data_IF_210648954667
#
_entry.id   IF_210648954667
#
_cell.length_a   1.000
_cell.length_b   1.000
_cell.length_c   1.000
_cell.angle_alpha   90.00
_cell.angle_beta   90.00
_cell.angle_gamma   90.00
#
_symmetry.space_group_name_H-M   'P 1'
#
loop_
_entity.id
_entity.type
_entity.pdbx_description
1 polymer ?
#
# COMPACT_ATOMS: atom_id res chain seq x y z
N UNK A 1 20.94 8.34 6.26
CA UNK A 1 19.79 7.57 6.87
C UNK A 1 19.30 9.17 7.34
N UNK A 2 17.87 9.41 7.15
CA UNK A 2 17.47 10.72 7.29
C UNK A 2 15.65 10.48 7.90
N UNK A 3 15.93 10.80 9.35
CA UNK A 3 14.33 10.82 9.96
C UNK A 3 13.80 12.18 9.87
N UNK A 4 12.54 11.97 9.34
CA UNK A 4 11.56 12.59 8.81
C UNK A 4 10.86 13.11 10.07
N UNK A 5 10.20 13.81 10.67
CA UNK A 5 8.83 13.83 11.97
C UNK A 5 7.94 14.53 11.33
N UNK A 6 7.10 14.44 11.32
CA UNK A 6 5.40 15.24 10.79
C UNK A 6 4.85 15.42 11.84
N UNK A 7 4.50 16.15 12.38
CA UNK A 7 3.34 17.01 13.60
C UNK A 7 1.92 16.55 13.37
N UNK A 8 0.98 16.33 14.37
CA UNK A 8 -0.54 16.51 13.84
C UNK A 8 -0.45 17.69 13.99
N UNK A 9 -1.58 17.95 12.74
CA UNK A 9 -2.05 19.27 11.92
C UNK A 9 -3.04 19.36 11.14
N UNK A 10 -3.14 20.18 10.66
CA UNK A 10 -4.59 20.51 9.92
C UNK A 10 -3.62 19.95 8.38
N UNK A 11 -4.04 19.02 7.61
CA UNK A 11 -3.25 18.92 5.88
C UNK A 11 -2.87 19.78 5.27
N UNK A 12 -3.42 21.33 5.22
CA UNK A 12 -2.79 22.64 4.91
C UNK A 12 -1.20 22.49 5.92
N UNK A 13 -0.97 22.34 6.63
CA UNK A 13 -0.10 22.45 7.71
C UNK A 13 1.12 21.65 7.54
N UNK A 14 0.47 20.35 7.66
CA UNK A 14 1.47 19.19 7.09
C UNK A 14 2.27 19.36 5.95
N UNK A 15 1.39 19.38 4.75
CA UNK A 15 2.06 19.89 3.88
C UNK A 15 3.02 20.87 3.41
N UNK A 16 2.69 21.80 4.12
CA UNK A 16 3.37 23.24 3.75
C UNK A 16 4.71 22.83 4.57
N UNK A 17 4.77 22.11 5.47
CA UNK A 17 5.88 21.77 6.68
C UNK A 17 6.47 20.90 6.08
N UNK A 18 6.25 19.84 5.01
CA UNK A 18 7.18 19.02 4.28
C UNK A 18 7.55 19.81 2.75
N UNK A 19 6.66 20.50 2.11
CA UNK A 19 7.40 21.68 1.16
C UNK A 19 8.55 22.32 1.75
N UNK A 20 8.11 23.22 2.94
CA UNK A 20 9.13 23.66 3.03
C UNK A 20 10.73 23.55 3.23
N UNK A 21 10.57 21.92 4.39
CA UNK A 21 11.81 21.11 4.75
C UNK A 21 12.01 20.53 3.95
N UNK A 22 11.93 20.38 2.38
CA UNK A 22 12.45 19.88 1.59
C UNK A 22 12.06 20.89 0.12
N UNK A 23 12.62 21.77 0.21
CA UNK A 23 11.98 22.35 -0.92
C UNK A 23 11.46 22.29 -2.09
N UNK A 24 10.10 21.68 -1.77
CA UNK A 24 8.70 20.97 -2.57
C UNK A 24 8.12 21.97 -3.32
N UNK A 25 7.46 21.71 -4.39
CA UNK A 25 6.17 22.49 -5.27
C UNK A 25 5.08 22.19 -5.08
N UNK A 26 4.15 22.72 -3.50
CA UNK A 26 2.64 22.03 -3.44
C UNK A 26 1.62 22.78 -4.69
N UNK A 27 0.87 22.31 -5.02
CA UNK A 27 -0.07 22.86 -5.95
C UNK A 27 -1.57 22.17 -5.18
N UNK A 28 -2.62 23.20 -4.82
CA UNK A 28 -3.55 23.07 -3.92
C UNK A 28 -4.52 23.10 -4.98
N UNK A 29 -5.79 22.51 -5.06
CA UNK A 29 -7.29 22.86 -5.92
C UNK A 29 -8.21 22.26 -5.60
N UNK A 30 -9.66 22.35 -5.22
CA UNK A 30 -10.76 21.48 -4.37
C UNK A 30 -10.76 20.21 -3.99
N UNK A 31 -9.73 20.93 -2.86
CA UNK A 31 -9.53 19.60 -1.97
C UNK A 31 -8.50 18.63 -2.57
N UNK A 32 -7.99 18.70 -3.33
CA UNK A 32 -7.11 18.05 -3.50
C UNK A 32 -5.35 18.45 -3.69
N UNK A 33 -4.21 18.01 -3.14
CA UNK A 33 -3.19 19.04 -3.03
C UNK A 33 -1.97 17.58 -3.56
N UNK A 34 -1.15 18.31 -4.35
CA UNK A 34 -0.21 17.83 -5.33
C UNK A 34 1.50 18.06 -5.11
N UNK A 35 2.35 17.58 -4.35
CA UNK A 35 3.51 18.14 -3.64
C UNK A 35 4.05 17.14 -4.65
N UNK A 36 4.99 18.22 -5.19
CA UNK A 36 6.29 17.61 -6.01
C UNK A 36 7.50 17.51 -5.17
N UNK A 37 8.42 16.47 -4.57
CA UNK A 37 9.80 16.54 -3.83
C UNK A 37 10.79 16.11 -4.91
N UNK A 38 11.98 16.74 -4.90
CA UNK A 38 13.28 17.03 -5.19
C UNK A 38 14.36 17.37 -4.28
N UNK A 39 14.65 16.20 -3.77
CA UNK A 39 16.00 16.78 -2.75
C UNK A 39 17.29 15.53 -2.90
N UNK A 40 18.15 15.40 -1.69
CA UNK A 40 19.09 14.65 -1.79
C UNK A 40 18.61 13.49 -1.51
N UNK A 41 17.54 13.25 -0.66
CA UNK A 41 17.16 12.12 -0.24
C UNK A 41 16.30 11.32 -0.81
N UNK A 42 15.36 11.76 -1.74
CA UNK A 42 14.06 11.68 -2.15
C UNK A 42 13.91 11.89 -3.11
N UNK A 43 13.17 11.77 -4.02
CA UNK A 43 12.34 12.52 -5.37
C UNK A 43 11.09 11.43 -5.40
N UNK A 44 9.93 12.67 -6.18
CA UNK A 44 9.13 11.87 -6.34
C UNK A 44 7.47 12.56 -6.13
N UNK A 45 6.41 12.42 -5.85
CA UNK A 45 5.25 12.96 -5.61
C UNK A 45 4.48 12.12 -4.49
N UNK A 46 3.76 13.27 -3.85
CA UNK A 46 2.51 12.51 -2.84
C UNK A 46 1.09 13.40 -3.74
N UNK A 47 0.29 12.89 -3.45
CA UNK A 47 -1.44 13.43 -4.10
C UNK A 47 -2.22 12.83 -2.92
N UNK A 48 -2.57 14.24 -2.48
CA UNK A 48 -3.64 14.00 -1.66
C UNK A 48 -5.01 14.14 -2.14
N UNK A 49 -6.12 13.38 -1.59
CA UNK A 49 -7.55 14.04 -1.71
C UNK A 49 -8.07 13.44 -0.92
N UNK A 50 -9.17 14.43 -0.45
CA UNK A 50 -10.15 14.77 1.05
C UNK A 50 -11.25 14.41 0.54
N UNK A 51 -12.36 14.12 0.39
CA UNK A 51 -13.60 14.13 0.39
C UNK A 51 -14.61 13.53 0.80
N UNK A 52 -15.73 13.77 1.65
CA UNK A 52 -16.07 13.73 2.94
C UNK A 52 -15.29 14.64 4.29
N UNK A 53 -15.67 15.21 5.16
CA UNK A 53 -14.78 15.32 6.20
C UNK A 53 -14.17 13.94 6.98
N UNK A 54 -14.42 12.37 6.73
CA UNK A 54 -14.02 11.75 7.15
C UNK A 54 -13.08 10.97 6.51
N UNK A 55 -12.86 11.07 4.82
CA UNK A 55 -12.04 10.27 3.95
C UNK A 55 -11.26 11.30 3.17
N UNK A 56 -10.04 10.39 3.49
CA UNK A 56 -8.76 10.75 2.93
C UNK A 56 -8.02 9.93 2.37
N UNK A 57 -7.51 10.03 1.26
CA UNK A 57 -6.78 9.33 0.17
C UNK A 57 -4.66 9.68 -0.36
N UNK A 58 -4.82 9.17 -0.13
CA UNK A 58 -2.97 9.43 0.00
C UNK A 58 -2.16 8.43 -1.07
N UNK A 59 -2.17 9.20 -2.28
CA UNK A 59 -0.93 8.20 -3.09
C UNK A 59 0.47 9.42 -3.22
N UNK A 60 1.71 7.97 -3.23
CA UNK A 60 2.89 8.22 -2.91
C UNK A 60 3.98 7.64 -4.24
N UNK A 61 4.94 7.99 -4.68
CA UNK A 61 5.49 7.48 -5.48
C UNK A 61 6.65 8.23 -5.51
N UNK A 62 7.73 7.57 -4.63
CA UNK A 62 8.91 7.99 -4.56
C UNK A 62 9.74 7.19 -4.69
N UNK A 63 11.55 7.65 -5.27
CA UNK A 63 12.33 7.13 -5.42
C UNK A 63 13.63 7.85 -4.07
N UNK A 64 13.62 6.68 -2.99
CA UNK A 64 14.72 7.04 -2.26
C UNK A 64 16.16 6.81 -2.45
N UNK A 65 17.04 8.11 -2.47
CA UNK A 65 18.14 7.93 -2.11
C UNK A 65 19.42 7.76 -1.19
N UNK A 66 18.34 7.64 -0.03
CA UNK A 66 18.50 7.10 1.18
C UNK A 66 17.97 6.21 2.02
N UNK A 67 18.24 5.92 2.98
CA UNK A 67 17.55 5.53 4.13
C UNK A 67 16.61 6.24 4.32
N UNK A 68 15.15 6.25 4.45
CA UNK A 68 14.30 7.23 5.03
C UNK A 68 13.52 6.95 6.12
N UNK A 69 13.21 7.14 7.54
CA UNK A 69 12.26 6.74 7.83
C UNK A 69 11.51 8.33 8.33
N UNK A 70 10.09 7.99 8.30
CA UNK A 70 8.73 8.86 8.47
C UNK A 70 8.09 8.42 9.38
N UNK A 71 8.16 9.59 10.58
CA UNK A 71 7.43 9.26 11.65
C UNK A 71 6.04 10.12 12.00
N UNK A 72 5.18 9.91 11.79
CA UNK A 72 3.39 10.30 11.63
C UNK A 72 3.20 10.35 13.17
N UNK A 73 2.90 11.74 13.55
CA UNK A 73 1.96 11.78 14.79
C UNK A 73 0.70 11.16 14.48
N UNK A 74 0.61 10.41 15.66
CA UNK A 74 -1.38 10.09 15.93
C UNK A 74 -1.79 11.14 15.85
N UNK A 75 -2.67 10.99 14.78
CA UNK A 75 -3.92 11.77 15.03
C UNK A 75 -5.27 11.48 16.44
N UNK A 76 -5.51 12.35 17.76
CA UNK A 76 -5.81 11.87 18.56
C UNK A 76 -7.32 11.04 18.07
N UNK A 77 -8.12 10.64 17.00
CA UNK A 77 -8.94 10.27 16.31
C UNK A 77 -8.58 9.01 15.96
N UNK A 78 -9.14 7.96 16.68
CA UNK A 78 -9.35 6.45 15.94
C UNK A 78 -9.61 6.19 14.70
N UNK A 79 -8.96 5.57 13.39
CA UNK A 79 -9.43 5.75 12.20
C UNK A 79 -8.91 4.20 11.89
N UNK A 80 -9.34 3.99 10.48
CA UNK A 80 -9.69 2.86 9.31
C UNK A 80 -8.64 3.08 8.74
N UNK A 81 -7.46 2.61 8.13
CA UNK A 81 -6.63 2.99 7.66
C UNK A 81 -6.02 1.86 6.72
N UNK A 82 -6.89 1.94 4.75
CA UNK A 82 -6.04 0.94 3.95
C UNK A 82 -5.15 0.92 3.54
N UNK A 83 -3.82 0.48 3.58
CA UNK A 83 -2.51 0.73 2.54
C UNK A 83 -2.52 -0.46 1.73
N UNK A 84 -2.25 0.24 0.35
CA UNK A 84 -2.40 -0.68 -0.83
C UNK A 84 -0.51 -0.65 -1.31
N UNK A 85 0.35 -1.51 -1.20
CA UNK A 85 1.89 -1.72 -1.92
C UNK A 85 1.70 -1.72 -3.20
N UNK A 86 1.68 -0.85 -4.27
CA UNK A 86 1.74 -1.23 -5.70
C UNK A 86 3.37 -1.07 -6.61
N UNK A 87 4.41 -0.76 -6.13
CA UNK A 87 5.37 -1.26 -6.36
C UNK A 87 6.48 -1.01 -5.51
N UNK A 88 7.47 -1.78 -5.67
CA UNK A 88 8.48 -1.43 -4.37
C UNK A 88 8.30 -2.75 -3.20
N UNK A 89 8.95 -2.18 -2.26
CA UNK A 89 8.44 -2.42 -0.63
C UNK A 89 8.76 -1.22 0.60
N UNK A 90 8.11 -1.40 1.63
CA UNK A 90 8.54 -0.50 2.53
C UNK A 90 8.22 -0.98 4.29
N UNK A 91 8.56 -0.70 4.87
CA UNK A 91 8.15 -1.22 6.68
C UNK A 91 7.23 -0.64 6.73
N UNK A 92 6.51 -0.93 8.19
CA UNK A 92 5.36 -0.16 8.64
C UNK A 92 5.53 -0.47 9.96
N UNK A 93 5.35 0.13 11.31
CA UNK A 93 5.92 0.00 12.98
C UNK A 93 4.73 0.85 13.49
N UNK A 94 3.85 0.20 14.42
CA UNK A 94 3.28 1.22 15.16
C UNK A 94 4.70 1.69 16.95
N UNK A 95 5.21 3.04 16.46
CA UNK A 95 6.08 3.26 17.95
C UNK A 95 7.17 2.70 17.12
N UNK A 96 8.53 3.71 18.15
CA UNK A 96 9.42 3.09 17.46
C UNK A 96 10.10 2.09 17.54
N UNK A 97 9.69 1.30 18.94
CA UNK A 97 9.61 -0.21 19.46
C UNK A 97 8.63 -1.19 18.94
N UNK A 98 8.00 -0.49 17.91
CA UNK A 98 6.94 -1.45 16.90
C UNK A 98 7.40 -2.32 16.51
N UNK A 99 7.07 -3.85 16.40
CA UNK A 99 7.09 -4.66 15.27
C UNK A 99 7.26 -4.24 14.26
N UNK A 100 8.13 -4.54 13.47
CA UNK A 100 8.03 -4.30 11.33
C UNK A 100 7.32 -5.23 11.06
N UNK A 101 6.10 -5.04 10.23
CA UNK A 101 5.36 -5.73 9.23
C UNK A 101 5.86 -4.79 8.30
N UNK A 102 6.06 -5.98 6.95
CA UNK A 102 6.85 -5.48 5.41
C UNK A 102 5.44 -5.34 5.13
N UNK A 103 5.82 -4.43 3.80
CA UNK A 103 4.53 -4.77 2.91
C UNK A 103 5.20 -4.52 1.82
N UNK A 104 5.15 -5.53 0.88
CA UNK A 104 5.75 -5.54 -0.83
C UNK A 104 4.80 -5.34 -2.28
N UNK A 105 5.17 -5.26 -2.66
CA UNK A 105 4.21 -5.26 -4.11
C UNK A 105 3.55 -6.40 -3.94
N UNK A 106 2.00 -5.63 -4.18
CA UNK A 106 0.68 -6.60 -4.50
C UNK A 106 0.03 -6.65 -3.09
N UNK A 107 0.31 -6.74 -2.34
CA UNK A 107 0.20 -6.65 -1.04
C UNK A 107 -0.56 -5.61 0.24
N UNK A 108 -1.77 -5.46 0.56
CA UNK A 108 -2.18 -4.95 1.47
C UNK A 108 -2.47 -4.97 2.84
N UNK A 109 -2.60 -3.99 3.31
CA UNK A 109 -3.19 -4.10 4.45
C UNK A 109 -4.29 -3.13 5.20
N UNK A 110 -4.94 -3.92 5.99
CA UNK A 110 -6.26 -2.68 7.00
C UNK A 110 -5.67 -2.89 8.32
N UNK A 111 -5.77 -1.26 8.49
CA UNK A 111 -5.21 -1.26 9.90
C UNK A 111 -6.38 -0.51 10.74
N UNK A 112 -6.43 -0.80 12.02
CA UNK A 112 -7.18 -0.20 12.76
C UNK A 112 -6.61 0.53 14.09
N UNK A 113 -6.84 1.79 14.03
CA UNK A 113 -5.88 2.74 15.43
C UNK A 113 -7.38 2.94 15.98
N UNK A 114 -7.25 2.59 17.67
CA UNK A 114 -7.80 3.41 18.45
C UNK A 114 -6.96 3.55 19.51
N UNK A 115 -5.81 3.85 19.48
CA UNK A 115 -4.67 4.84 20.34
C UNK A 115 -4.08 5.12 19.78
N UNK A 116 -3.45 6.53 20.30
CA UNK A 116 -2.63 7.78 19.74
C UNK A 116 -0.85 7.47 19.28
N UNK A 117 -0.93 6.55 18.87
CA UNK A 117 0.38 5.63 18.42
C UNK A 117 0.91 6.24 17.30
N UNK A 118 2.44 6.29 17.19
CA UNK A 118 2.66 6.91 15.85
C UNK A 118 2.99 6.16 15.03
N UNK A 119 2.51 6.40 13.67
CA UNK A 119 2.83 5.26 12.42
C UNK A 119 4.30 5.65 12.17
N UNK A 120 4.70 4.46 11.67
CA UNK A 120 6.09 4.95 11.29
C UNK A 120 6.26 4.09 10.20
N UNK A 121 6.84 4.70 8.56
CA UNK A 121 6.79 4.59 7.56
C UNK A 121 8.81 4.56 7.03
N UNK A 122 9.30 3.19 7.05
CA UNK A 122 10.78 2.80 6.99
C UNK A 122 10.78 2.58 5.38
N UNK A 123 11.62 3.34 4.82
CA UNK A 123 11.93 3.24 3.22
C UNK A 123 13.69 2.59 2.87
N UNK A 124 13.67 2.04 2.45
CA UNK A 124 15.39 1.87 2.40
C UNK A 124 16.46 2.34 0.93
N UNK A 125 17.74 2.99 1.41
CA UNK A 125 18.41 3.46 0.29
C UNK A 125 18.19 2.89 -1.34
N UNK A 126 18.08 3.62 -2.19
CA UNK A 126 17.96 3.28 -3.80
C UNK A 126 16.85 2.03 -3.84
N UNK A 127 15.98 2.67 -3.28
CA UNK A 127 14.95 2.16 -3.66
C UNK A 127 13.89 2.60 -4.59
N UNK A 128 12.41 2.65 -5.14
CA UNK A 128 11.27 3.30 -6.14
C UNK A 128 10.05 2.55 -4.76
N UNK A 129 9.28 3.24 -4.27
CA UNK A 129 7.84 2.40 -3.72
C UNK A 129 7.13 3.34 -4.58
N UNK A 130 5.93 2.75 -4.57
CA UNK A 130 5.17 3.40 -4.97
C UNK A 130 3.59 2.72 -4.09
N UNK A 131 2.75 3.41 -3.30
CA UNK A 131 1.60 2.76 -2.83
C UNK A 131 0.49 3.81 -2.38
N UNK A 132 -0.80 3.38 -2.07
CA UNK A 132 -1.63 4.34 -1.61
C UNK A 132 -2.52 3.88 -0.66
N UNK A 133 -2.87 5.09 0.30
CA UNK A 133 -3.25 4.88 1.69
C UNK A 133 -4.37 5.53 1.79
N UNK A 134 -5.49 5.04 1.77
CA UNK A 134 -7.06 5.52 2.09
C UNK A 134 -7.61 5.56 3.71
N UNK A 135 -7.41 6.76 4.33
CA UNK A 135 -8.10 6.59 5.98
C UNK A 135 -9.52 7.13 6.26
N UNK A 136 -10.24 6.60 6.95
CA UNK A 136 -11.78 7.01 7.53
C UNK A 136 -11.67 7.16 8.67
N UNK A 137 -12.05 8.65 9.23
CA UNK A 137 -11.88 8.86 10.54
C UNK A 137 -12.94 8.59 11.50
N UNK A 138 -12.56 7.48 12.31
CA UNK A 138 -14.00 6.76 13.00
C UNK A 138 -14.59 7.73 13.75
N UNK A 139 -14.51 9.15 14.66
CA UNK A 139 -15.09 10.24 14.95
C UNK A 139 -16.57 10.70 14.31
N UNK A 140 -16.28 10.56 12.84
CA UNK A 140 -17.13 11.11 12.02
C UNK A 140 -17.99 9.39 11.51
N UNK A 141 -17.67 8.46 11.49
CA UNK A 141 -18.34 7.42 11.55
C UNK A 141 -19.04 7.21 12.80
N UNK A 142 -18.74 8.40 14.05
CA UNK A 142 -19.99 8.08 15.62
C UNK A 142 -21.24 9.07 15.47
N UNK A 143 -21.02 10.12 14.44
CA UNK A 143 -22.19 10.79 13.92
C UNK A 143 -23.06 10.72 12.59
N UNK A 144 -22.60 9.80 11.66
CA UNK A 144 -23.07 9.91 10.60
C UNK A 144 -24.22 8.16 10.36
N UNK A 145 -25.37 8.70 10.69
CA UNK A 145 -26.41 7.67 10.64
C UNK A 145 -26.50 7.51 9.57
N UNK A 146 -26.93 8.28 8.92
CA UNK A 146 -27.70 8.73 7.21
C UNK A 146 -26.67 8.32 6.16
N UNK A 147 -24.83 8.16 6.29
CA UNK A 147 -23.97 7.84 5.90
C UNK A 147 -24.28 6.33 5.35
N UNK A 148 -24.68 5.70 4.62
CA UNK A 148 -24.64 4.21 4.17
C UNK A 148 -22.91 3.67 4.34
N UNK A 149 -22.16 4.13 3.86
CA UNK A 149 -20.44 3.69 3.37
C UNK A 149 -20.00 3.96 4.70
N UNK A 150 -20.35 5.27 5.52
CA UNK A 150 -19.28 5.44 7.02
C UNK A 150 -19.98 4.23 7.68
N UNK A 151 -21.24 3.74 7.79
CA UNK A 151 -21.75 3.06 8.53
C UNK A 151 -21.26 1.35 8.36
N UNK A 152 -21.07 0.92 7.24
CA UNK A 152 -20.58 0.17 6.61
C UNK A 152 -19.15 -0.31 7.36
N UNK A 153 -18.25 0.63 6.86
CA UNK A 153 -16.89 0.70 7.37
C UNK A 153 -16.78 0.57 8.73
N UNK A 154 -17.97 1.12 9.61
CA UNK A 154 -17.57 0.94 11.19
C UNK A 154 -18.25 -0.81 11.54
N UNK A 155 -19.24 -0.67 11.33
CA UNK A 155 -19.97 -1.97 11.35
C UNK A 155 -18.65 -3.28 10.93
N UNK A 156 -18.51 -3.10 10.30
CA UNK A 156 -16.95 -4.46 9.36
C UNK A 156 -15.57 -4.12 9.93
N UNK A 157 -15.12 -3.28 10.42
CA UNK A 157 -13.43 -3.09 10.79
C UNK A 157 -13.69 -2.58 12.76
N UNK A 158 -14.61 -1.45 13.17
CA UNK A 158 -14.03 -1.10 14.21
C UNK A 158 -14.91 -1.98 15.40
N UNK A 159 -15.93 -2.93 15.35
CA UNK A 159 -15.85 -4.52 16.27
C UNK A 159 -14.66 -5.11 16.71
N UNK A 160 -13.34 -4.83 16.24
CA UNK A 160 -12.23 -5.22 16.10
C UNK A 160 -11.25 -4.91 17.16
N UNK A 161 -10.06 -5.88 17.40
CA UNK A 161 -9.51 -5.70 18.29
C UNK A 161 -8.36 -4.28 18.23
N UNK A 162 -7.93 -3.54 19.09
CA UNK A 162 -7.20 -2.16 18.52
C UNK A 162 -5.88 -2.61 17.86
N UNK A 163 -5.45 -1.66 17.34
CA UNK A 163 -4.21 -1.64 16.46
C UNK A 163 -4.16 -3.04 15.91
N UNK A 164 -5.15 -3.86 15.34
CA UNK A 164 -4.77 -4.89 14.38
C UNK A 164 -4.85 -4.81 12.84
N UNK A 165 -4.03 -5.36 12.49
CA UNK A 165 -3.32 -5.64 11.14
C UNK A 165 -3.41 -6.32 10.55
N UNK A 166 -4.50 -6.60 9.03
CA UNK A 166 -4.99 -7.26 8.06
C UNK A 166 -4.62 -7.45 7.17
N UNK A 167 -2.64 -7.85 6.90
CA UNK A 167 -2.44 -8.48 5.66
C UNK A 167 -3.26 -9.20 5.06
N UNK A 168 -3.18 -8.94 3.53
CA UNK A 168 -3.54 -9.75 2.51
C UNK A 168 -3.07 -9.10 0.99
N UNK A 169 -3.66 -10.46 0.14
CA UNK A 169 -2.79 -9.74 -1.22
C UNK A 169 -3.64 -8.98 -1.51
N UNK A 170 -3.61 -8.23 -2.32
CA UNK A 170 -4.38 -6.99 -3.38
C UNK A 170 -5.08 -8.30 -4.64
N UNK A 171 -6.40 -8.05 -4.56
CA UNK A 171 -6.83 -8.34 -5.79
C UNK A 171 -6.97 -8.18 -7.06
N UNK A 172 -7.01 -8.33 -7.86
CA UNK A 172 -6.66 -7.89 -9.54
C UNK A 172 -7.81 -6.44 -9.77
N UNK A 173 -8.97 -6.50 -8.96
CA UNK A 173 -10.10 -5.75 -9.16
C UNK A 173 -9.47 -4.12 -8.53
N UNK A 174 -9.06 -4.43 -6.88
CA UNK A 174 -8.57 -3.33 -6.31
C UNK A 174 -7.45 -2.54 -7.26
N UNK A 175 -6.06 -3.49 -7.50
CA UNK A 175 -5.24 -3.16 -8.18
C UNK A 175 -5.27 -2.16 -9.50
N UNK A 176 -6.79 -2.55 -10.28
CA UNK A 176 -7.09 -2.38 -11.33
C UNK A 176 -7.89 -0.78 -10.92
N UNK A 177 -8.35 -0.68 -10.32
CA UNK A 177 -9.39 0.71 -9.52
C UNK A 177 -7.92 1.46 -9.25
N UNK A 178 -6.95 1.18 -8.23
CA UNK A 178 -6.00 1.98 -7.49
C UNK A 178 -5.14 2.08 -9.23
N UNK A 179 -5.16 1.82 -9.99
CA UNK A 179 -4.69 1.89 -11.36
C UNK A 179 -4.99 3.25 -12.01
N UNK A 180 -6.20 3.01 -12.08
CA UNK A 180 -7.38 3.73 -12.51
C UNK A 180 -7.29 5.53 -11.70
N UNK A 181 -7.14 5.20 -10.45
CA UNK A 181 -6.96 6.26 -9.93
C UNK A 181 -5.90 7.16 -10.07
N UNK A 182 -4.84 6.45 -10.35
CA UNK A 182 -3.31 7.22 -10.42
C UNK A 182 -3.53 7.40 -11.97
N UNK A 183 -3.68 7.12 -12.77
CA UNK A 183 -4.01 7.43 -14.24
C UNK A 183 -4.58 8.56 -14.54
N UNK A 184 -5.34 8.93 -13.88
CA UNK A 184 -6.40 10.13 -13.87
C UNK A 184 -5.98 11.45 -12.95
N UNK A 185 -4.83 11.39 -12.37
CA UNK A 185 -4.05 12.74 -11.61
C UNK A 185 -3.53 13.97 -12.37
N UNK A 186 -3.98 13.64 -13.63
CA UNK A 186 -3.39 14.60 -14.53
C UNK A 186 -4.32 15.75 -15.39
N UNK A 187 -5.78 15.73 -15.09
CA UNK A 187 -6.63 16.70 -15.65
C UNK A 187 -8.03 16.61 -15.03
N UNK A 188 -8.13 18.30 -14.66
CA UNK A 188 -9.17 18.75 -14.47
C UNK A 188 -10.22 18.65 -12.99
N UNK A 189 -11.15 19.32 -13.41
CA UNK A 189 -12.25 19.44 -12.48
C UNK A 189 -13.46 18.19 -12.40
N UNK A 190 -13.49 17.60 -14.10
CA UNK A 190 -13.77 16.21 -14.10
C UNK A 190 -12.93 15.07 -13.54
N UNK A 191 -11.94 15.09 -12.48
CA UNK A 191 -11.25 14.08 -12.01
C UNK A 191 -11.73 14.16 -10.17
N UNK A 192 -12.20 15.16 -9.92
CA UNK A 192 -12.53 14.80 -8.41
C UNK A 192 -13.29 13.81 -8.00
N UNK A 193 -14.51 13.72 -8.87
CA UNK A 193 -15.98 13.11 -9.08
C UNK A 193 -15.62 11.47 -9.30
N UNK A 194 -14.83 11.95 -10.32
CA UNK A 194 -14.67 10.24 -10.41
C UNK A 194 -13.33 9.68 -9.65
N UNK A 195 -12.50 10.78 -8.66
CA UNK A 195 -11.22 10.16 -7.85
C UNK A 195 -12.38 9.49 -6.91
N UNK A 196 -13.32 10.15 -5.89
CA UNK A 196 -14.22 10.02 -5.15
C UNK A 196 -14.99 9.07 -5.66
N UNK A 197 -15.67 8.23 -6.90
CA UNK A 197 -16.57 7.23 -6.79
C UNK A 197 -15.30 6.08 -7.03
N UNK A 198 -14.42 5.88 -7.59
CA UNK A 198 -13.57 4.85 -7.55
C UNK A 198 -12.56 4.81 -5.99
N UNK A 199 -12.80 5.49 -4.64
CA UNK A 199 -11.96 5.50 -3.34
C UNK A 199 -13.45 4.86 -3.04
N UNK A 200 -14.32 5.33 -3.32
CA UNK A 200 -16.33 4.88 -2.62
C UNK A 200 -16.06 3.31 -3.32
N UNK A 201 -16.02 3.34 -4.13
CA UNK A 201 -15.74 1.77 -4.86
C UNK A 201 -15.09 0.69 -4.19
N UNK A 202 -13.78 1.09 -3.74
CA UNK A 202 -12.62 0.77 -3.55
C UNK A 202 -13.00 0.56 -2.22
N UNK A 203 -13.59 0.80 -1.37
CA UNK A 203 -14.16 0.81 0.17
C UNK A 203 -15.25 -0.02 0.21
N UNK A 204 -16.64 -0.26 -0.28
CA UNK A 204 -17.27 -0.89 -0.31
C UNK A 204 -16.55 -2.41 -1.14
N UNK A 205 -15.32 -2.59 -1.80
CA UNK A 205 -14.86 -4.12 -2.13
C UNK A 205 -14.53 -4.38 -1.00
N UNK A 206 -13.83 -3.91 -0.57
CA UNK A 206 -13.11 -4.13 0.74
C UNK A 206 -13.88 -4.38 2.22
N UNK A 207 -15.24 -3.85 2.50
CA UNK A 207 -16.31 -4.06 3.10
C UNK A 207 -17.10 -5.21 2.37
N UNK A 208 -17.14 -5.52 0.92
CA UNK A 208 -17.90 -6.81 0.73
C UNK A 208 -16.61 -8.05 1.08
N UNK A 209 -15.85 -7.61 0.75
CA UNK A 209 -14.24 -8.81 0.97
C UNK A 209 -14.60 -9.46 2.66
N UNK A 210 -14.77 -8.52 3.39
CA UNK A 210 -14.58 -8.79 4.67
C UNK A 210 -16.03 -9.27 5.00
N UNK A 211 -16.92 -8.88 4.33
CA UNK A 211 -18.34 -9.08 4.87
C UNK A 211 -19.04 -10.43 4.71
N UNK A 212 -18.55 -11.03 3.24
CA UNK A 212 -19.59 -12.20 2.64
C UNK A 212 -18.96 -13.16 2.53
N UNK A 213 -19.58 -14.22 3.50
CA UNK A 213 -18.45 -15.35 3.55
C UNK A 213 -18.16 -16.26 2.10
N UNK A 214 -18.98 -15.80 1.21
CA UNK A 214 -18.44 -16.50 -0.37
C UNK A 214 -17.28 -16.09 -0.68
N UNK A 215 -16.84 -14.81 -0.68
CA UNK A 215 -15.99 -14.02 -0.92
C UNK A 215 -14.57 -14.35 -0.08
N UNK A 216 -14.63 -14.10 1.40
CA UNK A 216 -13.88 -15.08 2.24
C UNK A 216 -12.89 -16.44 1.94
N UNK A 217 -14.34 -17.19 1.34
CA UNK A 217 -13.90 -18.60 1.32
C UNK A 217 -13.31 -18.54 -0.16
N UNK A 218 -13.54 -18.15 -1.08
CA UNK A 218 -12.55 -17.84 -2.47
C UNK A 218 -11.36 -17.41 -2.51
N UNK A 219 -11.26 -16.48 -1.77
CA UNK A 219 -9.95 -15.86 -1.14
C UNK A 219 -9.40 -17.16 -0.71
N UNK A 220 -9.52 -17.70 0.17
CA UNK A 220 -8.64 -18.64 1.07
C UNK A 220 -8.74 -20.13 -0.36
N UNK A 221 -9.67 -19.91 -1.04
CA UNK A 221 -9.48 -21.01 -2.59
C UNK A 221 -8.09 -20.60 -3.06
N UNK A 222 -8.15 -19.02 -3.65
CA UNK A 222 -7.03 -18.59 -4.46
C UNK A 222 -5.89 -18.45 -3.47
N UNK A 223 -5.73 -18.50 -2.63
CA UNK A 223 -4.32 -18.46 -1.82
C UNK A 223 -3.76 -19.28 -1.66
N UNK A 224 -4.45 -20.67 -1.59
CA UNK A 224 -4.16 -22.21 -2.01
C UNK A 224 -4.09 -22.99 -2.90
N UNK A 225 -4.19 -22.28 -3.99
CA UNK A 225 -4.14 -22.22 -5.49
C UNK A 225 -2.95 -21.74 -5.77
N UNK A 226 -2.52 -20.22 -5.43
CA UNK A 226 -1.37 -20.21 -5.61
C UNK A 226 -0.56 -20.53 -5.22
N UNK A 227 -0.24 -21.33 -3.75
CA UNK A 227 0.55 -21.83 -3.22
C UNK A 227 1.28 -22.40 -4.02
N UNK A 228 -0.13 -23.75 -4.18
CA UNK A 228 0.35 -24.66 -5.16
C UNK A 228 0.55 -24.23 -6.32
N UNK A 229 0.49 -23.60 -7.22
CA UNK A 229 1.25 -22.74 -8.33
C UNK A 229 2.52 -22.83 -7.94
N UNK A 230 2.92 -22.00 -6.99
CA UNK A 230 4.53 -21.94 -6.51
C UNK A 230 5.46 -22.90 -6.30
N UNK A 231 4.70 -24.10 -5.93
CA UNK A 231 5.09 -25.30 -5.59
C UNK A 231 5.30 -26.00 -7.00
N UNK A 232 4.82 -25.93 -7.32
CA UNK A 232 5.12 -26.80 -8.61
C UNK A 232 5.72 -26.20 -9.81
N UNK A 233 5.80 -24.76 -9.73
CA UNK A 233 6.69 -23.70 -10.20
C UNK A 233 8.24 -24.20 -9.57
N UNK A 234 8.32 -24.44 -8.72
CA UNK A 234 9.24 -25.01 -8.05
C UNK A 234 9.73 -26.28 -8.16
N UNK A 235 8.99 -27.04 -8.40
CA UNK A 235 9.44 -28.68 -9.08
C UNK A 235 9.49 -28.35 -10.07
N UNK A 236 8.97 -27.69 -11.21
CA UNK A 236 9.21 -27.85 -12.48
C UNK A 236 11.01 -27.45 -12.54
N UNK A 237 11.18 -25.88 -11.78
CA UNK A 237 13.03 -25.26 -11.98
C UNK A 237 13.91 -26.38 -12.32
N UNK A 238 13.34 -27.46 -10.80
CA UNK A 238 14.34 -28.48 -10.48
C UNK A 238 14.51 -29.30 -11.40
N UNK A 239 13.28 -29.93 -12.08
CA UNK A 239 13.64 -30.75 -12.93
C UNK A 239 13.95 -30.15 -14.50
N UNK A 240 13.98 -29.48 -14.53
CA UNK A 240 14.61 -28.48 -15.73
C UNK A 240 16.22 -28.55 -15.59
N UNK A 241 16.87 -28.07 -14.14
CA UNK A 241 18.19 -27.91 -13.92
C UNK A 241 18.27 -29.79 -13.80
N UNK A 242 17.63 -30.40 -13.47
CA UNK A 242 18.09 -31.72 -13.17
C UNK A 242 18.13 -32.28 -15.28
N UNK A 243 17.43 -31.88 -16.06
CA UNK A 243 17.63 -32.19 -17.14
C UNK A 243 18.69 -31.85 -17.98
N UNK A 244 19.23 -30.79 -17.52
CA UNK A 244 20.03 -29.81 -17.83
C UNK A 244 21.58 -30.71 -17.78
N UNK A 245 21.65 -30.88 -16.84
CA UNK A 245 22.57 -31.76 -16.01
C UNK A 245 22.76 -32.91 -16.77
N UNK A 246 21.90 -33.82 -16.42
CA UNK A 246 21.99 -35.11 -17.84
C UNK A 246 22.76 -34.44 -18.86
N UNK A 247 22.12 -33.76 -19.51
CA UNK A 247 22.58 -33.68 -21.19
C UNK A 247 23.93 -32.98 -21.03
N UNK A 248 24.12 -32.49 -20.24
CA UNK A 248 25.31 -31.82 -19.80
C UNK A 248 26.57 -33.06 -19.72
N UNK A 249 26.32 -33.81 -19.05
CA UNK A 249 26.71 -35.36 -18.64
C UNK A 249 27.00 -36.15 -19.84
N UNK A 250 26.00 -36.48 -20.65
CA UNK A 250 26.35 -36.93 -21.95
C UNK A 250 26.59 -36.24 -22.70
N UNK A 251 26.79 -35.13 -23.31
CA UNK A 251 28.31 -34.32 -24.16
C UNK A 251 29.50 -34.53 -23.52
N UNK A 252 29.45 -34.72 -22.31
CA UNK A 252 31.18 -34.82 -21.57
C UNK A 252 31.44 -36.50 -21.98
N UNK A 253 30.55 -37.47 -21.43
CA UNK A 253 30.62 -38.92 -22.14
C UNK A 253 31.01 -38.78 -23.67
N UNK A 254 30.57 -38.38 -24.51
CA UNK A 254 30.57 -38.52 -25.67
C UNK A 254 31.76 -38.26 -26.50
N UNK A 255 32.04 -36.78 -25.53
CA UNK A 255 33.73 -36.39 -25.67
C UNK A 255 34.70 -37.14 -25.75
N UNK A 256 34.72 -37.60 -24.31
CA UNK A 256 35.56 -38.27 -23.77
C UNK A 256 35.77 -39.52 -24.56
N UNK A 257 35.03 -40.34 -24.99
CA UNK A 257 35.28 -41.27 -25.88
C UNK A 257 35.57 -41.20 -27.55
N UNK A 258 35.86 -40.19 -27.79
CA UNK A 258 36.78 -39.78 -28.94
C UNK A 258 38.31 -39.75 -29.13
N UNK A 259 39.03 -39.89 -27.28
CA UNK A 259 40.03 -39.69 -27.12
C UNK A 259 41.08 -41.29 -26.90
N UNK A 260 40.00 -41.88 -26.94
CA UNK A 260 40.77 -43.78 -27.08
C UNK A 260 40.52 -44.33 -28.46
N UNK A 261 41.22 -44.10 -29.25
CA UNK A 261 41.29 -44.47 -30.43
C UNK A 261 43.38 -44.49 -30.85
#
# INVERSE_FOLDING_TARGET
MKNIYLNSGSINDVFNDIKSSFEGVLKVSNSEFNLALDCKFFKGNIDLLTFNPAITSIQVKMSFLDDVTVSLESFNNSSIVFAYCNDGNFRHSFGISGEQTNLRNQQSVIITSTKSVNTILHFKKNSIVQFTIIKAETSALKQSADDSLLSNLKNTFLNKQANYIYPDRQCIKIEEMINQLKNKTNKGIPSFALKKEIIESLLLLEIDKNTSPVLKMTQAIKGTVLKQMKQTKKIQRILNQYTLNLQYIKVFSSKNNIFIK
#
